data_IF_087859991435
#
_entry.id   IF_087859991435
#
_cell.length_a   1.000
_cell.length_b   1.000
_cell.length_c   1.000
_cell.angle_alpha   90.00
_cell.angle_beta   90.00
_cell.angle_gamma   90.00
#
_symmetry.space_group_name_H-M   'P 1'
#
loop_
_entity.id
_entity.type
_entity.pdbx_description
1 polymer ?
#
# COMPACT_ATOMS: atom_id res chain seq x y z
N UNK A 1 -30.05 14.07 1.20
CA UNK A 1 -28.76 13.86 1.69
C UNK A 1 -29.28 14.25 3.40
N UNK A 2 -28.51 13.42 4.36
CA UNK A 2 -28.61 13.12 5.89
C UNK A 2 -26.90 13.62 6.27
N UNK A 3 -27.58 14.42 7.85
CA UNK A 3 -26.73 14.89 7.81
C UNK A 3 -24.91 14.34 8.14
N UNK A 4 -25.41 13.10 9.12
CA UNK A 4 -24.10 12.19 9.12
C UNK A 4 -23.17 12.24 7.25
N UNK A 5 -23.97 12.41 6.57
CA UNK A 5 -22.94 12.56 5.27
C UNK A 5 -22.57 13.89 4.94
N UNK A 6 -23.31 14.23 4.85
CA UNK A 6 -22.83 16.05 4.60
C UNK A 6 -21.98 16.36 5.57
N UNK A 7 -21.61 15.82 6.95
CA UNK A 7 -20.13 16.39 7.68
C UNK A 7 -19.22 15.34 6.97
N UNK A 8 -19.22 14.29 6.38
CA UNK A 8 -18.01 13.87 6.08
C UNK A 8 -17.93 14.09 4.72
N UNK A 9 -18.68 14.77 4.05
CA UNK A 9 -18.24 15.66 2.48
C UNK A 9 -17.73 16.92 3.18
N UNK A 10 -18.05 17.67 4.00
CA UNK A 10 -17.64 19.08 4.24
C UNK A 10 -16.19 18.77 4.53
N UNK A 11 -15.78 17.64 5.44
CA UNK A 11 -14.38 17.36 5.55
C UNK A 11 -13.72 16.83 4.81
N UNK A 12 -14.06 16.49 3.40
CA UNK A 12 -13.70 16.07 2.09
C UNK A 12 -13.79 14.61 1.79
N UNK A 13 -13.97 13.93 2.69
CA UNK A 13 -14.71 12.35 2.02
C UNK A 13 -15.49 12.23 1.20
N UNK A 14 -15.90 11.25 0.17
CA UNK A 14 -16.52 11.17 -0.14
C UNK A 14 -18.00 10.85 -0.11
N UNK A 15 -19.02 11.01 -0.53
CA UNK A 15 -20.36 10.48 -0.32
C UNK A 15 -20.36 9.49 0.92
N UNK A 16 -20.46 9.08 1.87
CA UNK A 16 -20.07 7.91 2.19
C UNK A 16 -21.79 6.89 2.49
N UNK A 17 -21.15 5.58 2.56
CA UNK A 17 -22.31 4.38 2.50
C UNK A 17 -22.34 3.67 4.03
N UNK A 18 -23.26 3.39 4.04
CA UNK A 18 -23.38 2.28 5.40
C UNK A 18 -23.77 1.47 5.36
N UNK A 19 -23.16 -0.01 5.67
CA UNK A 19 -23.96 -1.15 5.70
C UNK A 19 -24.38 -1.64 7.30
N UNK A 20 -24.91 -2.88 7.78
CA UNK A 20 -25.18 -3.61 8.56
C UNK A 20 -23.84 -4.49 9.11
N UNK A 21 -23.50 -5.02 10.16
CA UNK A 21 -22.47 -5.43 10.63
C UNK A 21 -22.21 -7.00 10.16
N UNK A 22 -23.81 -7.73 9.95
CA UNK A 22 -23.70 -9.12 9.73
C UNK A 22 -23.78 -9.15 7.88
N UNK A 23 -23.94 -8.39 7.19
CA UNK A 23 -23.37 -8.20 5.88
C UNK A 23 -21.85 -8.48 5.73
N UNK A 24 -21.42 -8.19 6.69
CA UNK A 24 -19.72 -8.55 6.36
C UNK A 24 -19.16 -10.01 6.12
N UNK A 25 -19.89 -10.90 6.95
CA UNK A 25 -19.75 -12.08 6.83
C UNK A 25 -19.79 -13.11 5.36
N UNK A 26 -20.22 -12.93 4.67
CA UNK A 26 -20.02 -13.32 3.07
C UNK A 26 -19.05 -13.09 2.29
N UNK A 27 -18.67 -11.96 3.23
CA UNK A 27 -17.49 -11.26 2.45
C UNK A 27 -15.84 -11.96 3.26
N UNK A 28 -15.83 -12.05 4.58
CA UNK A 28 -14.87 -12.40 5.15
C UNK A 28 -14.72 -13.98 4.71
N UNK A 29 -15.90 -14.73 4.70
CA UNK A 29 -15.57 -16.20 4.35
C UNK A 29 -15.16 -16.39 2.88
N UNK A 30 -15.19 -15.56 2.25
CA UNK A 30 -14.91 -15.73 0.75
C UNK A 30 -13.22 -15.41 0.63
N UNK A 31 -12.66 -14.66 1.78
CA UNK A 31 -11.16 -14.21 1.83
C UNK A 31 -10.61 -15.69 2.58
N UNK A 32 -11.72 -16.29 3.75
CA UNK A 32 -11.23 -17.52 4.34
C UNK A 32 -10.42 -18.60 3.17
N UNK A 33 -11.29 -18.57 2.20
CA UNK A 33 -10.71 -19.37 1.09
C UNK A 33 -9.86 -19.78 0.15
N UNK A 34 -8.74 -18.11 0.86
CA UNK A 34 -7.77 -17.50 0.25
C UNK A 34 -6.58 -17.58 1.05
N UNK A 35 -6.73 -18.35 1.82
CA UNK A 35 -5.44 -18.02 3.36
C UNK A 35 -4.86 -18.03 2.64
N UNK A 36 -3.88 -18.87 1.80
CA UNK A 36 -2.56 -19.16 1.49
C UNK A 36 -2.12 -18.21 0.55
N UNK A 37 -2.46 -16.87 -0.20
CA UNK A 37 -2.30 -16.27 -0.93
C UNK A 37 -2.39 -14.81 -0.22
N UNK A 38 -3.10 -14.54 0.89
CA UNK A 38 -3.21 -13.00 1.81
C UNK A 38 -2.11 -12.76 2.61
N UNK A 39 -2.01 -11.89 2.87
CA UNK A 39 -0.89 -11.32 3.93
C UNK A 39 -0.62 -11.86 5.18
N UNK A 40 0.10 -12.46 5.42
CA UNK A 40 0.16 -12.89 7.07
C UNK A 40 -0.57 -12.10 8.09
N UNK A 41 -0.82 -11.04 8.27
CA UNK A 41 -1.29 -9.89 9.27
C UNK A 41 -2.71 -9.95 8.71
N UNK A 42 -3.57 -9.83 7.61
CA UNK A 42 -4.54 -10.36 7.26
C UNK A 42 -5.37 -11.63 8.06
N UNK A 43 -4.39 -12.55 7.18
CA UNK A 43 -4.91 -14.37 7.45
C UNK A 43 -4.99 -14.41 9.01
N UNK A 44 -4.23 -13.92 9.90
CA UNK A 44 -3.70 -13.96 11.64
C UNK A 44 -5.12 -13.19 12.30
N UNK A 45 -5.25 -12.27 11.50
CA UNK A 45 -6.52 -11.54 11.90
C UNK A 45 -7.98 -11.44 11.27
N UNK A 46 -8.02 -12.83 10.31
CA UNK A 46 -9.58 -12.92 10.44
C UNK A 46 -10.36 -13.17 11.20
N UNK A 47 -10.14 -13.95 11.87
CA UNK A 47 -11.52 -14.08 13.49
C UNK A 47 -12.26 -12.88 13.80
N UNK A 48 -11.28 -11.71 14.16
CA UNK A 48 -11.49 -10.93 14.34
C UNK A 48 -12.30 -10.13 13.60
N UNK A 49 -12.20 -9.81 11.93
CA UNK A 49 -12.81 -9.37 11.24
C UNK A 49 -13.98 -9.83 10.58
N UNK A 50 -13.99 -11.38 10.87
CA UNK A 50 -15.43 -11.48 10.64
C UNK A 50 -16.54 -10.94 11.75
N UNK A 51 -15.88 -11.00 13.09
CA UNK A 51 -16.94 -10.56 13.92
C UNK A 51 -16.83 -9.43 14.91
N UNK A 52 -16.65 -7.87 14.05
CA UNK A 52 -16.30 -6.93 14.85
C UNK A 52 -17.03 -6.83 16.23
N UNK A 53 -18.02 -7.21 16.43
CA UNK A 53 -18.91 -7.25 17.78
C UNK A 53 -18.46 -8.24 18.80
N UNK A 54 -17.59 -9.27 18.33
CA UNK A 54 -16.70 -9.44 19.66
C UNK A 54 -15.88 -8.47 20.72
N UNK A 55 -15.24 -7.56 19.86
CA UNK A 55 -14.79 -6.56 20.83
C UNK A 55 -15.39 -5.35 21.04
N UNK A 56 -16.37 -4.56 19.93
CA UNK A 56 -17.50 -3.82 19.77
C UNK A 56 -18.42 -4.30 19.98
N UNK A 57 -19.22 -4.70 21.31
CA UNK A 57 -20.29 -5.23 21.21
C UNK A 57 -21.88 -4.44 21.25
N UNK A 58 -21.29 -3.17 21.49
CA UNK A 58 -22.74 -2.04 20.81
C UNK A 58 -22.75 -2.14 19.55
N UNK A 59 -21.84 -2.26 18.58
CA UNK A 59 -21.58 -1.97 17.03
C UNK A 59 -22.83 -2.70 16.11
N UNK A 60 -23.48 -2.29 15.79
CA UNK A 60 -24.36 -2.73 14.56
C UNK A 60 -24.39 -2.07 12.74
N UNK A 61 -23.80 -1.11 13.24
CA UNK A 61 -23.70 -0.88 11.85
C UNK A 61 -21.94 -0.40 11.37
N UNK A 62 -21.68 0.12 10.00
CA UNK A 62 -20.72 0.17 9.73
C UNK A 62 -20.75 1.17 8.51
N UNK A 63 -20.29 2.54 9.11
CA UNK A 63 -19.89 3.67 8.01
C UNK A 63 -18.61 3.81 6.91
N UNK A 64 -19.14 3.36 5.55
CA UNK A 64 -17.69 3.23 5.02
C UNK A 64 -17.34 4.85 4.24
N UNK A 65 -15.93 5.38 4.64
CA UNK A 65 -15.53 6.49 4.18
C UNK A 65 -14.28 6.05 2.98
N UNK A 66 -14.46 7.10 1.95
CA UNK A 66 -13.48 6.84 0.83
C UNK A 66 -12.75 8.37 0.69
N UNK A 67 -11.40 8.94 0.90
CA UNK A 67 -10.40 10.01 0.62
C UNK A 67 -9.56 9.55 -0.65
N UNK A 68 -10.08 10.59 -1.83
CA UNK A 68 -9.61 9.87 -3.29
C UNK A 68 -7.93 10.97 -2.76
N UNK A 69 -6.69 10.16 -3.57
CA UNK A 69 -5.53 10.28 -3.13
C UNK A 69 -4.92 11.02 -4.80
N UNK A 70 -5.53 10.39 -5.69
CA UNK A 70 -4.88 10.94 -7.42
C UNK A 70 -4.53 12.03 -7.50
N UNK A 71 -3.55 12.51 -8.17
CA UNK A 71 -2.67 13.73 -9.11
C UNK A 71 -2.42 13.79 -9.86
N UNK A 72 -3.29 14.88 -11.03
CA UNK A 72 -2.13 14.99 -11.70
C UNK A 72 -1.33 16.20 -12.36
N UNK A 73 -0.03 15.44 -13.12
CA UNK A 73 -0.26 14.50 -14.30
C UNK A 73 0.32 13.48 -13.21
N UNK A 74 -0.79 12.14 -13.96
CA UNK A 74 0.38 10.85 -13.11
C UNK A 74 1.93 10.19 -13.15
N UNK A 75 2.40 10.76 -12.57
CA UNK A 75 3.76 10.01 -12.17
C UNK A 75 3.84 8.53 -12.09
N UNK A 76 4.16 7.68 -12.50
CA UNK A 76 4.67 6.18 -12.86
C UNK A 76 6.13 6.41 -12.16
N UNK A 77 6.45 5.59 -11.17
CA UNK A 77 7.58 5.16 -11.17
C UNK A 77 8.48 5.47 -10.01
N UNK A 78 8.89 4.56 -9.39
CA UNK A 78 9.30 4.21 -8.36
C UNK A 78 8.79 4.60 -6.85
N UNK A 79 7.96 5.58 -6.48
CA UNK A 79 6.44 5.36 -5.72
C UNK A 79 5.63 5.39 -5.87
N UNK A 80 4.72 4.34 -5.52
CA UNK A 80 3.05 4.12 -5.69
C UNK A 80 2.58 5.49 -5.28
N UNK A 81 1.59 6.00 -5.91
CA UNK A 81 0.89 7.39 -5.67
C UNK A 81 0.42 7.85 -4.70
N UNK A 82 -0.14 6.48 -3.56
CA UNK A 82 -0.60 6.36 -2.31
C UNK A 82 0.20 7.01 -1.72
N UNK A 83 1.78 6.47 -1.70
CA UNK A 83 2.67 7.10 -0.83
C UNK A 83 3.47 8.36 -1.07
N UNK A 84 2.88 9.07 -2.00
CA UNK A 84 3.96 10.30 -2.74
C UNK A 84 3.63 11.04 -2.03
N UNK A 85 2.89 11.38 -1.05
CA UNK A 85 2.26 12.38 0.02
C UNK A 85 2.19 12.35 1.27
N UNK A 86 1.87 12.61 2.66
CA UNK A 86 2.09 13.02 4.27
C UNK A 86 1.40 11.68 3.89
N UNK A 87 1.69 11.08 5.03
CA UNK A 87 1.26 9.50 5.28
C UNK A 87 -0.34 9.87 5.35
N UNK A 88 -1.33 9.21 4.77
CA UNK A 88 -2.41 8.46 4.81
C UNK A 88 -3.12 8.43 6.34
N UNK A 89 -2.56 7.81 6.83
CA UNK A 89 -3.09 7.17 8.66
C UNK A 89 -3.01 8.02 9.24
N UNK A 90 -1.63 9.14 9.32
CA UNK A 90 -1.76 10.37 9.81
C UNK A 90 -3.21 11.71 9.86
N UNK A 91 -3.08 11.55 8.10
CA UNK A 91 -4.68 12.24 7.50
C UNK A 91 -5.89 11.94 7.69
N UNK A 92 -5.58 10.34 7.70
CA UNK A 92 -7.34 9.79 8.37
C UNK A 92 -7.70 10.25 9.28
N UNK A 93 -6.72 9.91 10.24
CA UNK A 93 -6.80 9.73 11.65
C UNK A 93 -7.27 11.67 12.26
N UNK A 94 -6.93 12.04 11.88
CA UNK A 94 -6.97 13.18 12.35
C UNK A 94 -8.90 13.83 11.46
N UNK A 95 -9.09 13.35 10.57
CA UNK A 95 -10.64 13.93 10.12
C UNK A 95 -11.26 12.70 10.43
N UNK A 96 -11.07 11.52 10.77
CA UNK A 96 -12.34 10.91 11.49
C UNK A 96 -12.45 11.27 13.03
N UNK A 97 -11.30 11.41 13.45
CA UNK A 97 -11.39 11.84 14.81
C UNK A 97 -12.33 13.36 14.50
N UNK A 98 -12.04 14.26 13.79
CA UNK A 98 -13.07 15.35 13.89
C UNK A 98 -14.68 15.18 13.33
N UNK A 99 -14.55 13.80 12.38
CA UNK A 99 -15.70 13.41 12.00
C UNK A 99 -16.71 13.02 12.98
N UNK A 100 -16.15 12.21 14.17
CA UNK A 100 -16.38 11.79 15.22
C UNK A 100 -17.18 12.61 16.52
N UNK A 101 -16.14 13.66 16.52
CA UNK A 101 -16.82 15.35 17.17
C UNK A 101 -17.97 15.48 16.27
N UNK A 102 -18.39 15.73 15.06
CA UNK A 102 -19.71 16.03 14.40
C UNK A 102 -20.75 15.02 14.62
N UNK A 103 -20.22 14.07 14.66
CA UNK A 103 -21.56 12.72 14.92
C UNK A 103 -22.22 12.55 16.03
N UNK A 104 -21.02 12.42 17.17
CA UNK A 104 -21.29 13.27 18.72
C UNK A 104 -21.99 14.04 18.51
N UNK A 105 -21.81 15.51 18.11
CA UNK A 105 -22.68 16.79 18.36
C UNK A 105 -24.20 16.42 17.53
N UNK A 106 -24.61 15.74 16.38
CA UNK A 106 -25.68 15.73 15.74
C UNK A 106 -26.23 14.62 16.75
N UNK A 107 -25.59 13.83 16.77
CA UNK A 107 -26.33 12.36 17.46
C UNK A 107 -26.14 11.92 19.17
N UNK A 108 -26.32 12.74 20.19
CA UNK A 108 -26.06 12.29 20.98
C UNK A 108 -26.42 10.85 21.80
N UNK A 109 -25.82 10.45 22.32
CA UNK A 109 -26.46 9.00 23.19
C UNK A 109 -25.91 7.56 22.03
N UNK A 110 -25.14 8.02 20.82
CA UNK A 110 -25.02 6.95 20.01
C UNK A 110 -23.71 6.83 20.42
N UNK A 111 -22.78 5.66 19.88
CA UNK A 111 -21.39 5.10 19.89
C UNK A 111 -20.57 5.10 18.67
N UNK A 112 -19.07 5.59 18.79
CA UNK A 112 -18.91 5.89 17.43
C UNK A 112 -16.82 5.34 17.54
N UNK A 113 -16.77 4.41 17.05
CA UNK A 113 -15.28 4.18 16.95
C UNK A 113 -14.75 4.09 15.12
N UNK A 114 -13.87 4.63 15.09
CA UNK A 114 -13.25 4.96 13.54
C UNK A 114 -11.80 4.36 13.70
N UNK A 115 -11.79 3.58 12.44
CA UNK A 115 -10.27 2.78 11.88
C UNK A 115 -10.01 3.16 10.41
N UNK A 116 -8.87 2.88 10.06
CA UNK A 116 -8.29 3.44 8.73
C UNK A 116 -7.23 2.45 8.55
N UNK A 117 -7.21 1.35 7.59
CA UNK A 117 -6.50 0.20 7.84
C UNK A 117 -5.87 -0.56 8.45
N UNK A 118 -5.81 -0.35 9.69
CA UNK A 118 -5.64 -1.02 10.85
C UNK A 118 -6.50 -0.67 11.82
N UNK A 119 -7.10 -2.40 12.32
CA UNK A 119 -7.74 -2.56 13.59
C UNK A 119 -8.89 -3.72 13.05
N UNK A 120 -9.98 -3.76 13.43
CA UNK A 120 -10.36 -5.39 13.76
C UNK A 120 -11.86 -5.11 12.76
N UNK A 121 -11.55 -4.10 12.17
CA UNK A 121 -12.79 -4.22 10.94
C UNK A 121 -11.82 -3.93 9.32
N UNK A 122 -12.12 -5.29 8.06
CA UNK A 122 -11.68 -4.66 6.56
C UNK A 122 -12.82 -3.86 6.10
N UNK A 123 -11.78 -2.71 6.47
CA UNK A 123 -12.38 -1.42 5.51
C UNK A 123 -12.56 -1.70 4.01
N UNK A 124 -11.91 -2.44 3.06
CA UNK A 124 -12.52 -3.50 2.26
C UNK A 124 -13.65 -3.66 1.58
N UNK A 125 -14.41 -4.98 2.69
CA UNK A 125 -15.30 -5.56 2.66
C UNK A 125 -16.53 -4.49 3.29
N UNK A 126 -16.30 -3.46 4.15
CA UNK A 126 -17.17 -2.61 4.57
C UNK A 126 -17.68 -1.87 3.26
N UNK A 127 -16.38 -1.27 2.58
CA UNK A 127 -16.33 -0.49 1.19
C UNK A 127 -17.42 -1.29 0.37
N UNK A 128 -17.21 -2.67 0.17
CA UNK A 128 -18.36 -3.58 -1.00
C UNK A 128 -19.58 -3.89 -0.18
N UNK A 129 -19.66 -4.19 0.80
CA UNK A 129 -21.07 -4.36 1.63
C UNK A 129 -21.92 -3.42 1.56
N UNK A 130 -21.43 -2.13 1.93
CA UNK A 130 -22.19 -0.37 2.13
C UNK A 130 -22.18 -0.32 0.68
N UNK A 131 -21.79 -0.40 -0.20
CA UNK A 131 -22.19 -0.28 -1.71
C UNK A 131 -21.28 0.73 -2.19
N UNK A 132 -20.48 1.59 -0.95
CA UNK A 132 -19.60 2.65 -1.56
C UNK A 132 -18.69 2.31 -2.85
N UNK A 133 -18.20 1.35 -3.19
CA UNK A 133 -17.43 0.89 -4.12
C UNK A 133 -17.55 -0.64 -4.83
N UNK A 134 -17.49 -1.16 -5.75
CA UNK A 134 -17.29 -3.03 -6.08
C UNK A 134 -15.74 -3.28 -6.30
N UNK A 135 -15.57 -4.24 -6.14
CA UNK A 135 -14.47 -5.06 -6.17
C UNK A 135 -13.70 -5.02 -7.50
N UNK A 136 -12.56 -4.55 -7.94
CA UNK A 136 -12.24 -5.06 -9.02
C UNK A 136 -11.59 -6.50 -9.11
N UNK A 137 -10.60 -7.06 -10.37
CA UNK A 137 -10.14 -8.28 -10.14
C UNK A 137 -9.08 -8.31 -9.68
N UNK A 138 -8.34 -7.40 -9.71
CA UNK A 138 -7.35 -6.63 -8.89
C UNK A 138 -7.23 -6.32 -7.16
N UNK A 139 -8.28 -6.76 -6.77
CA UNK A 139 -8.92 -7.05 -5.36
C UNK A 139 -8.90 -5.16 -5.10
N UNK A 140 -8.84 -4.37 -5.82
CA UNK A 140 -8.79 -2.75 -5.11
C UNK A 140 -10.31 -2.31 -5.17
N UNK A 141 -11.12 -1.54 -4.18
CA UNK A 141 -12.21 -1.42 -4.25
C UNK A 141 -12.02 0.16 -5.57
N UNK A 142 -13.41 -0.26 -6.18
CA UNK A 142 -13.53 0.97 -7.34
C UNK A 142 -15.12 1.90 -7.12
N UNK A 143 -13.98 2.82 -6.68
CA UNK A 143 -15.60 4.06 -6.57
C UNK A 143 -15.86 4.55 -8.27
N UNK A 144 -17.55 4.68 -8.24
CA UNK A 144 -18.20 4.69 -9.60
C UNK A 144 -17.50 5.87 -9.80
N UNK A 145 -17.03 7.04 -9.17
CA UNK A 145 -16.79 8.27 -10.07
C UNK A 145 -15.29 8.80 -9.88
N UNK A 146 -14.27 7.98 -8.99
CA UNK A 146 -13.30 8.24 -8.55
C UNK A 146 -11.90 6.77 -8.90
N UNK A 147 -12.44 6.26 -9.41
CA UNK A 147 -11.79 4.90 -9.68
C UNK A 147 -11.23 4.40 -8.24
N UNK A 148 -10.55 3.41 -8.23
CA UNK A 148 -9.61 2.83 -7.38
C UNK A 148 -8.34 3.13 -6.40
N UNK A 149 -8.07 4.87 -7.19
CA UNK A 149 -7.48 5.61 -5.71
C UNK A 149 -7.84 6.85 -5.19
N UNK A 150 -8.21 5.39 -4.12
CA UNK A 150 -9.03 6.15 -2.92
C UNK A 150 -8.37 5.36 -1.70
N UNK A 151 -8.25 6.20 -0.56
CA UNK A 151 -8.24 5.41 0.39
C UNK A 151 -9.56 5.43 1.49
N UNK A 152 -9.49 3.86 2.00
CA UNK A 152 -10.67 3.73 2.63
C UNK A 152 -10.82 3.89 4.41
N UNK A 153 -11.83 4.27 5.12
CA UNK A 153 -11.61 3.92 6.24
C UNK A 153 -13.18 4.38 6.75
N UNK A 154 -13.47 3.49 7.97
CA UNK A 154 -14.37 2.76 8.74
C UNK A 154 -14.63 3.39 9.64
N UNK A 155 -16.14 3.70 10.45
CA UNK A 155 -16.56 4.28 11.41
C UNK A 155 -18.05 3.62 11.78
N UNK A 156 -17.84 2.57 13.13
CA UNK A 156 -18.76 1.64 13.71
C UNK A 156 -19.58 2.30 14.65
N UNK A 157 -21.03 2.00 14.58
CA UNK A 157 -21.77 2.86 15.09
C UNK A 157 -22.66 2.38 15.66
N UNK A 158 -23.54 2.48 16.82
CA UNK A 158 -24.62 1.59 16.94
C UNK A 158 -26.27 2.69 16.60
N UNK A 159 -26.02 3.92 15.79
CA UNK A 159 -26.66 5.11 15.29
C UNK A 159 -27.72 4.17 14.06
N UNK A 160 -28.97 3.82 14.02
CA UNK A 160 -29.61 3.01 13.00
C UNK A 160 -29.15 4.14 11.78
N UNK A 161 -28.65 3.75 10.69
CA UNK A 161 -28.39 4.24 9.39
C UNK A 161 -29.14 3.62 7.94
N UNK A 162 -29.43 4.19 7.33
CA UNK A 162 -30.07 3.69 5.95
C UNK A 162 -28.87 2.87 5.58
N UNK A 163 -29.34 1.64 5.06
CA UNK A 163 -28.11 0.71 4.33
C UNK A 163 -27.98 1.21 2.55
N UNK A 164 -26.64 1.00 2.45
CA UNK A 164 -26.56 1.41 1.35
C UNK A 164 -26.48 -0.10 0.08
N UNK A 165 -26.30 0.30 -1.11
CA UNK A 165 -26.58 -1.28 -2.04
C UNK A 165 -25.65 -1.77 -2.51
N UNK A 166 -25.37 -2.99 -2.40
CA UNK A 166 -23.97 -3.68 -2.79
C UNK A 166 -23.97 -3.50 -4.26
N UNK A 167 -22.86 -2.97 -5.00
CA UNK A 167 -22.35 -2.83 -6.01
C UNK A 167 -21.87 -3.81 -7.37
N UNK A 168 -21.84 -4.91 -6.81
CA UNK A 168 -21.53 -6.26 -7.44
C UNK A 168 -19.90 -5.91 -7.68
N UNK A 169 -19.46 -6.48 -8.32
CA UNK A 169 -17.47 -7.13 -9.15
C UNK A 169 -17.64 -6.26 -10.51
N UNK A 170 -16.59 -5.84 -10.60
CA UNK A 170 -16.05 -5.01 -12.16
C UNK A 170 -16.20 -5.85 -13.55
N UNK A 171 -16.51 -5.21 -14.65
CA UNK A 171 -16.68 -6.10 -15.37
C UNK A 171 -16.44 -7.04 -15.83
N UNK A 172 -15.17 -7.77 -15.20
CA UNK A 172 -14.49 -8.88 -15.82
C UNK A 172 -13.39 -8.12 -17.08
N UNK A 173 -12.36 -7.29 -17.61
CA UNK A 173 -12.18 -6.81 -18.95
C UNK A 173 -10.48 -7.27 -19.23
N UNK A 174 -10.43 -8.19 -17.70
CA UNK A 174 -8.89 -8.53 -18.11
C UNK A 174 -8.15 -7.80 -18.14
N UNK A 175 -7.94 -6.35 -18.04
CA UNK A 175 -6.56 -4.99 -18.18
C UNK A 175 -5.77 -5.84 -17.28
N UNK A 176 -6.07 -5.74 -15.85
CA UNK A 176 -4.85 -5.16 -14.85
C UNK A 176 -4.39 -7.17 -14.68
N UNK A 177 -5.37 -8.19 -14.88
CA UNK A 177 -4.63 -9.79 -15.12
C UNK A 177 -3.57 -9.47 -16.03
N UNK A 178 -3.83 -9.29 -17.32
CA UNK A 178 -2.88 -8.91 -18.30
C UNK A 178 -1.69 -8.24 -18.34
N UNK A 179 -1.28 -7.10 -17.63
CA UNK A 179 -0.88 -6.20 -16.92
C UNK A 179 0.26 -6.22 -15.86
N UNK A 180 0.22 -7.24 -15.04
CA UNK A 180 0.39 -7.97 -14.50
C UNK A 180 1.91 -8.60 -14.64
N UNK A 181 2.82 -7.73 -14.28
CA UNK A 181 4.51 -8.71 -15.20
C UNK A 181 4.97 -9.32 -14.28
N UNK A 182 4.33 -10.05 -13.10
CA UNK A 182 4.39 -11.30 -12.29
C UNK A 182 3.61 -12.22 -12.37
N UNK A 183 2.64 -11.98 -13.26
CA UNK A 183 1.56 -12.40 -13.06
C UNK A 183 0.52 -13.13 -11.27
N UNK A 184 1.00 -11.96 -10.71
CA UNK A 184 0.18 -11.85 -9.05
C UNK A 184 -1.23 -11.97 -8.97
N UNK A 185 -1.99 -11.45 -10.00
CA UNK A 185 -3.32 -12.12 -10.03
C UNK A 185 -3.77 -13.06 -10.82
N UNK A 186 -3.45 -14.08 -10.07
CA UNK A 186 -3.87 -15.48 -10.41
C UNK A 186 -5.14 -15.69 -11.24
N UNK A 187 -6.30 -15.32 -10.81
CA UNK A 187 -7.31 -15.48 -11.71
C UNK A 187 -8.37 -14.81 -11.00
N UNK A 188 -9.50 -14.02 -11.38
CA UNK A 188 -10.57 -12.69 -11.02
C UNK A 188 -10.42 -12.37 -9.70
N UNK A 189 -10.51 -11.12 -8.68
CA UNK A 189 -10.14 -11.20 -7.37
C UNK A 189 -9.55 -12.12 -6.59
N UNK A 190 -8.55 -12.34 -6.79
CA UNK A 190 -7.05 -13.16 -5.91
C UNK A 190 -5.83 -12.75 -6.79
N UNK A 191 -5.23 -11.89 -5.36
CA UNK A 191 -3.44 -11.56 -5.91
C UNK A 191 -2.80 -12.45 -4.85
N UNK A 192 -2.04 -13.39 -5.24
CA UNK A 192 -1.13 -13.74 -4.20
C UNK A 192 -0.14 -12.71 -3.91
N UNK A 193 0.16 -12.18 -3.20
CA UNK A 193 1.45 -11.28 -2.07
C UNK A 193 2.56 -11.64 -2.32
N UNK A 194 2.79 -12.95 -2.50
CA UNK A 194 4.52 -13.56 -2.79
C UNK A 194 4.66 -13.21 -4.39
N UNK A 195 4.28 -12.63 -5.15
CA UNK A 195 4.44 -12.34 -6.17
C UNK A 195 4.32 -10.57 -6.40
N UNK A 196 3.35 -10.23 -5.88
CA UNK A 196 2.69 -9.19 -6.05
C UNK A 196 4.13 -8.05 -5.73
N UNK A 197 4.21 -7.27 -6.73
CA UNK A 197 5.53 -6.16 -6.70
C UNK A 197 5.02 -4.94 -5.32
N UNK A 198 3.83 -4.23 -5.24
CA UNK A 198 3.47 -3.94 -3.89
C UNK A 198 4.01 -4.38 -2.57
N UNK A 199 3.44 -5.91 -2.76
CA UNK A 199 4.17 -7.06 -1.46
C UNK A 199 5.70 -6.79 -1.50
N UNK A 200 6.23 -7.29 -2.53
CA UNK A 200 7.72 -7.37 -2.77
C UNK A 200 8.66 -6.43 -2.48
N UNK A 201 7.82 -5.29 -2.53
CA UNK A 201 8.47 -4.25 -2.49
C UNK A 201 8.70 -3.95 -0.96
N UNK A 202 8.16 -4.11 0.16
CA UNK A 202 7.45 -4.04 1.50
C UNK A 202 8.21 -5.07 1.76
N UNK A 203 8.64 -5.96 1.48
CA UNK A 203 8.82 -7.30 2.55
C UNK A 203 10.63 -7.15 2.94
N UNK A 204 10.66 -7.61 3.90
CA UNK A 204 11.84 -7.18 4.88
C UNK A 204 12.81 -8.38 4.57
N UNK A 205 14.45 -7.97 4.64
CA UNK A 205 15.39 -8.43 4.79
C UNK A 205 15.73 -8.63 3.07
N UNK A 206 16.35 -9.78 2.74
CA UNK A 206 17.09 -10.14 1.75
C UNK A 206 16.02 -11.07 0.05
N UNK A 207 15.89 -10.50 -1.02
CA UNK A 207 15.06 -11.00 -1.57
C UNK A 207 15.38 -12.02 -2.81
N UNK A 208 15.26 -13.13 -3.13
CA UNK A 208 15.47 -13.62 -4.09
C UNK A 208 15.74 -12.54 -5.39
N UNK A 209 17.28 -13.57 -6.69
CA UNK A 209 17.18 -12.88 -7.62
C UNK A 209 16.07 -12.36 -8.32
N UNK A 210 15.24 -13.72 -8.62
CA UNK A 210 14.11 -13.14 -9.51
C UNK A 210 12.92 -12.01 -8.87
N UNK A 211 13.05 -12.32 -7.07
CA UNK A 211 12.39 -10.57 -6.88
C UNK A 211 13.19 -9.45 -6.92
N UNK A 212 14.44 -9.34 -6.79
CA UNK A 212 14.87 -8.42 -7.27
C UNK A 212 14.67 -7.90 -8.87
N UNK A 213 14.95 -8.81 -9.77
CA UNK A 213 14.47 -8.61 -11.05
C UNK A 213 12.71 -7.88 -11.17
N UNK A 214 11.86 -8.60 -10.80
CA UNK A 214 10.39 -8.21 -10.57
C UNK A 214 10.43 -6.68 -10.12
N UNK A 215 11.00 -6.46 -8.87
CA UNK A 215 10.82 -5.05 -8.27
C UNK A 215 11.61 -3.76 -8.59
N UNK A 216 12.65 -4.22 -9.68
CA UNK A 216 13.77 -3.09 -10.68
C UNK A 216 12.63 -1.98 -11.17
N UNK A 217 12.39 -0.80 -10.99
CA UNK A 217 12.22 0.01 -11.15
C UNK A 217 10.85 0.94 -10.21
N UNK A 218 11.09 -0.43 -8.81
CA UNK A 218 9.59 0.26 -8.00
C UNK A 218 10.37 0.02 -6.61
N UNK A 219 10.16 1.32 -5.86
CA UNK A 219 11.30 1.65 -4.87
C UNK A 219 9.93 1.52 -3.23
N UNK A 220 8.86 1.68 -3.78
CA UNK A 220 7.74 1.07 -2.92
C UNK A 220 6.19 1.06 -3.51
N UNK A 221 6.00 0.27 -3.51
CA UNK A 221 4.12 -0.07 -4.37
C UNK A 221 4.21 -0.31 -5.62
N UNK A 222 2.98 -0.50 -6.18
CA UNK A 222 3.49 -0.64 -7.43
C UNK A 222 1.46 -0.15 -8.10
N UNK A 223 1.58 0.32 -8.88
CA UNK A 223 0.27 1.15 -9.60
C UNK A 223 -0.05 0.34 -10.81
N UNK A 224 0.95 -0.55 -11.62
CA UNK A 224 0.21 -1.10 -13.02
C UNK A 224 -0.92 -1.65 -12.81
N UNK A 225 -1.94 -2.18 -11.99
CA UNK A 225 -2.74 -3.10 -12.49
C UNK A 225 -4.40 -1.86 -12.28
N UNK A 226 -3.38 -0.30 -11.43
CA UNK A 226 -4.37 0.68 -11.38
C UNK A 226 -4.41 1.20 -12.66
N UNK A 227 -3.20 1.70 -13.18
CA UNK A 227 -2.87 2.26 -14.68
C UNK A 227 -3.95 2.04 -15.32
N UNK A 228 -3.87 0.64 -16.08
CA UNK A 228 -4.63 -0.18 -16.90
C UNK A 228 -5.86 -0.49 -16.96
N UNK A 229 -6.74 0.19 -15.84
CA UNK A 229 -8.06 -0.06 -15.52
C UNK A 229 -8.64 1.06 -15.79
N UNK A 230 -9.95 0.84 -16.78
CA UNK A 230 -10.32 2.00 -17.41
C UNK A 230 -11.38 2.88 -16.24
N UNK A 231 -11.93 1.79 -15.44
CA UNK A 231 -12.53 2.84 -14.32
C UNK A 231 -11.36 3.89 -13.25
N UNK A 232 -10.31 3.62 -13.63
CA UNK A 232 -9.42 5.00 -13.17
C UNK A 232 -8.70 5.92 -14.43
N UNK A 233 -9.40 6.04 -16.10
CA UNK A 233 -8.95 6.80 -17.19
C UNK A 233 -10.10 8.12 -16.09
N UNK A 234 -9.85 9.46 -16.53
CA UNK A 234 -10.81 10.89 -16.60
C UNK A 234 -10.95 11.02 -15.17
N UNK A 235 -10.94 10.19 -14.15
CA UNK A 235 -11.15 10.58 -12.51
C UNK A 235 -10.72 11.84 -12.16
N UNK A 236 -11.27 12.66 -11.72
CA UNK A 236 -11.04 13.53 -10.43
C UNK A 236 -9.18 13.73 -10.09
N UNK A 237 -8.89 14.46 -10.08
CA UNK A 237 -7.36 14.89 -8.66
C UNK A 237 -7.71 15.45 -7.99
N UNK A 238 -7.11 14.71 -6.61
CA UNK A 238 -7.56 15.16 -5.30
C UNK A 238 -6.63 16.60 -4.96
N UNK A 239 -6.69 17.09 -3.58
CA UNK A 239 -6.60 18.60 -3.29
C UNK A 239 -6.07 18.05 -2.32
N UNK A 240 -5.98 16.97 -1.44
CA UNK A 240 -6.42 17.23 0.03
C UNK A 240 -4.80 16.74 0.35
N UNK A 241 -4.86 15.45 -0.01
CA UNK A 241 -3.23 14.83 -0.03
C UNK A 241 -1.75 15.56 -1.02
N UNK A 242 -1.10 16.40 -1.33
CA UNK A 242 -0.31 17.05 -1.96
C UNK A 242 0.73 15.79 -2.01
N UNK A 243 1.78 15.62 -3.47
CA UNK A 243 2.62 14.71 -3.63
C UNK A 243 4.29 15.49 -3.09
N UNK A 244 4.05 15.27 -2.62
CA UNK A 244 6.08 15.18 -2.22
C UNK A 244 6.69 15.40 -3.75
N UNK A 245 7.56 16.09 -4.16
CA UNK A 245 8.24 16.20 -5.33
C UNK A 245 9.19 15.27 -5.82
N UNK A 246 10.31 14.71 -4.47
CA UNK A 246 11.64 13.76 -4.42
C UNK A 246 10.86 12.61 -4.60
N UNK A 247 9.29 12.18 -3.86
CA UNK A 247 8.70 10.73 -4.00
C UNK A 247 8.03 10.77 -5.41
N UNK A 248 7.82 11.76 -6.02
CA UNK A 248 7.34 11.86 -7.61
C UNK A 248 8.32 11.81 -8.47
N UNK A 249 9.43 11.91 -8.13
CA UNK A 249 10.60 12.05 -9.19
C UNK A 249 11.79 11.85 -8.61
N UNK A 250 12.28 10.69 -7.92
CA UNK A 250 13.07 10.19 -6.91
C UNK A 250 14.49 10.23 -7.23
N UNK A 251 15.58 10.61 -6.82
CA UNK A 251 16.65 10.63 -6.87
C UNK A 251 17.86 9.42 -6.31
N UNK A 252 17.43 8.50 -7.28
CA UNK A 252 18.17 7.08 -6.21
C UNK A 252 19.58 7.53 -5.23
N UNK A 253 20.27 8.29 -6.02
CA UNK A 253 21.53 7.87 -5.32
C UNK A 253 21.11 8.80 -3.50
N UNK A 254 20.29 9.70 -3.49
CA UNK A 254 20.62 10.53 -2.93
C UNK A 254 19.61 9.75 -1.47
N UNK A 255 18.64 9.00 -2.47
CA UNK A 255 18.20 7.88 -1.42
C UNK A 255 18.27 6.87 -0.86
N UNK A 256 19.40 6.61 -1.39
CA UNK A 256 20.50 5.28 -1.18
C UNK A 256 21.56 5.77 -0.27
N UNK A 257 21.94 7.14 -0.18
CA UNK A 257 22.63 7.56 0.74
C UNK A 257 21.72 8.63 2.29
N UNK A 258 20.69 8.68 1.85
CA UNK A 258 19.57 9.11 2.58
C UNK A 258 20.04 10.22 3.84
N UNK A 259 20.27 11.26 2.66
CA UNK A 259 20.79 12.67 3.03
C UNK A 259 19.41 12.89 3.95
N UNK A 260 19.41 14.26 4.90
CA UNK A 260 19.02 14.82 5.38
C UNK A 260 17.07 15.07 4.96
N UNK A 261 16.99 15.62 4.08
CA UNK A 261 16.17 16.11 3.10
C UNK A 261 15.11 14.50 2.61
N UNK A 262 15.61 13.50 2.14
CA UNK A 262 15.06 12.19 2.31
C UNK A 262 14.55 11.76 3.73
N UNK A 263 15.57 11.63 5.00
CA UNK A 263 15.30 11.74 6.53
C UNK A 263 13.92 12.12 6.84
N UNK A 264 13.87 13.27 6.01
CA UNK A 264 12.87 14.53 7.40
C UNK A 264 11.33 14.20 5.96
N UNK A 265 11.20 13.71 4.52
CA UNK A 265 10.02 13.67 4.08
C UNK A 265 9.80 12.47 4.22
N UNK A 266 10.65 11.27 4.13
CA UNK A 266 10.08 10.22 4.42
C UNK A 266 9.59 9.69 6.07
N UNK A 267 9.95 10.74 7.23
CA UNK A 267 8.54 10.91 8.44
C UNK A 267 7.64 11.03 8.44
N UNK A 268 7.27 11.80 7.03
CA UNK A 268 6.35 12.30 6.83
C UNK A 268 5.42 11.26 5.37
N UNK A 269 5.24 10.48 4.91
CA UNK A 269 5.36 9.50 4.36
C UNK A 269 5.10 8.67 4.37
N UNK A 270 4.05 7.52 4.32
CA UNK A 270 3.66 6.27 4.57
C UNK A 270 4.63 5.26 3.47
N UNK A 271 5.37 5.32 2.94
CA UNK A 271 6.84 4.71 2.50
C UNK A 271 7.80 4.56 3.66
N UNK A 272 7.50 4.92 4.70
CA UNK A 272 8.71 4.76 5.31
C UNK A 272 7.84 3.78 6.88
N UNK A 273 7.17 3.22 6.57
CA UNK A 273 6.16 2.33 7.80
C UNK A 273 7.35 1.08 7.53
N UNK A 274 7.89 0.50 6.99
CA UNK A 274 9.06 -0.76 6.92
C UNK A 274 10.34 -0.49 7.13
N UNK A 275 10.84 1.26 6.96
CA UNK A 275 11.97 1.72 7.72
C UNK A 275 12.66 1.62 6.42
N UNK A 276 13.63 2.64 6.33
CA UNK A 276 14.28 3.80 5.33
C UNK A 276 15.37 2.43 4.96
N UNK A 277 16.26 1.59 5.22
CA UNK A 277 16.71 0.55 4.88
C UNK A 277 16.19 -0.46 3.93
N UNK A 278 14.99 -0.37 3.69
CA UNK A 278 13.79 -1.44 2.55
C UNK A 278 14.03 -0.43 1.58
N UNK A 279 13.88 0.93 1.37
CA UNK A 279 13.46 1.71 0.27
C UNK A 279 14.99 1.96 -0.51
N UNK A 280 15.93 2.13 0.56
CA UNK A 280 17.59 1.59 0.01
C UNK A 280 18.02 0.32 -0.83
N UNK A 281 17.25 -0.65 0.12
CA UNK A 281 17.40 -1.89 -0.58
C UNK A 281 16.84 -1.81 -2.30
N UNK A 282 15.70 -1.20 -2.18
CA UNK A 282 14.86 -1.46 -3.46
C UNK A 282 15.71 -0.59 -4.66
N UNK A 283 16.16 0.82 -4.08
CA UNK A 283 16.91 1.96 -4.88
C UNK A 283 18.31 1.12 -5.36
N UNK A 284 18.76 0.60 -4.77
CA UNK A 284 20.22 -0.28 -5.12
C UNK A 284 20.03 -1.20 -6.01
N UNK A 285 18.68 -2.25 -5.66
CA UNK A 285 17.96 -2.91 -6.88
C UNK A 285 18.31 -2.30 -8.28
N UNK A 286 17.21 -1.11 -8.38
CA UNK A 286 16.96 -0.71 -9.40
C UNK A 286 18.46 -0.06 -10.14
N UNK A 287 19.08 0.45 -9.19
CA UNK A 287 20.38 0.86 -10.01
C UNK A 287 21.16 -0.10 -10.84
N UNK A 288 21.17 -1.32 -9.75
CA UNK A 288 21.93 -2.25 -10.15
C UNK A 288 21.38 -3.06 -11.36
N UNK A 289 19.93 -2.39 -11.53
CA UNK A 289 19.73 -3.63 -12.78
C UNK A 289 19.03 -2.83 -14.11
N UNK A 290 19.03 -1.63 -13.79
CA UNK A 290 18.43 -0.44 -14.66
C UNK A 290 19.36 0.35 -15.29
N UNK A 291 19.37 0.97 -16.23
CA UNK A 291 20.56 2.07 -16.36
C UNK A 291 20.29 3.13 -15.99
N UNK A 292 20.46 3.99 -14.58
CA UNK A 292 20.56 4.95 -14.63
C UNK A 292 21.77 5.55 -14.05
N UNK A 293 21.81 6.68 -14.08
CA UNK A 293 23.19 7.22 -13.86
C UNK A 293 23.56 7.09 -12.49
N UNK A 294 24.74 6.15 -11.89
CA UNK A 294 25.29 6.58 -10.74
C UNK A 294 26.68 6.65 -9.99
N UNK A 295 26.89 7.58 -9.19
CA UNK A 295 28.09 7.66 -8.31
C UNK A 295 28.62 6.65 -7.94
N UNK A 296 29.35 5.67 -8.71
CA UNK A 296 30.28 4.46 -7.91
C UNK A 296 30.69 4.38 -7.31
N UNK A 297 31.45 5.59 -7.22
CA UNK A 297 32.20 6.03 -5.82
C UNK A 297 31.51 5.84 -4.18
N UNK A 298 30.04 6.90 -4.18
CA UNK A 298 29.56 6.32 -3.06
C UNK A 298 28.38 5.29 -3.04
N UNK A 299 28.40 4.57 -4.06
CA UNK A 299 28.03 3.29 -3.62
C UNK A 299 28.94 2.26 -3.10
N UNK A 300 29.79 2.23 -3.31
CA UNK A 300 31.43 2.10 -3.18
C UNK A 300 31.52 2.11 -1.26
N UNK A 301 31.51 3.26 -1.02
CA UNK A 301 31.02 3.70 0.36
C UNK A 301 30.14 3.02 1.22
N UNK A 302 29.00 2.75 0.43
CA UNK A 302 28.10 1.94 1.05
C UNK A 302 28.14 0.65 1.24
N UNK A 303 29.19 -0.41 0.37
CA UNK A 303 28.73 -1.10 0.30
C UNK A 303 30.14 -1.19 1.46
N UNK A 304 31.57 -0.83 2.05
CA UNK A 304 32.16 -0.72 2.57
C UNK A 304 32.12 -0.61 4.05
N UNK A 305 31.35 0.69 3.93
CA UNK A 305 30.98 1.25 5.27
C UNK A 305 29.96 1.77 5.92
N UNK A 306 28.82 0.69 5.66
CA UNK A 306 27.40 1.05 5.67
C UNK A 306 27.14 0.65 6.96
N UNK A 307 26.54 1.42 7.73
CA UNK A 307 26.26 0.32 9.38
C UNK A 307 25.09 -0.62 9.18
N UNK A 308 23.99 -0.22 7.93
CA UNK A 308 23.23 -1.30 7.73
C UNK A 308 24.01 -2.49 6.95
N UNK A 309 23.63 -3.84 6.86
CA UNK A 309 24.04 -5.28 6.42
C UNK A 309 23.01 -5.07 5.10
N UNK A 310 21.91 -4.42 5.45
CA UNK A 310 21.17 -4.55 3.70
C UNK A 310 21.58 -3.54 2.57
N UNK A 311 22.00 -3.11 3.29
CA UNK A 311 22.62 -1.42 2.46
C UNK A 311 24.09 -2.22 1.40
N UNK A 312 24.90 -2.44 2.84
CA UNK A 312 26.22 -3.18 2.16
C UNK A 312 26.00 -3.92 1.49
N UNK A 313 24.81 -5.07 1.43
CA UNK A 313 24.91 -6.25 0.41
C UNK A 313 24.49 -5.97 -0.89
N UNK A 314 23.44 -5.17 -0.73
CA UNK A 314 22.92 -4.73 -2.19
C UNK A 314 23.43 -3.57 -2.92
N UNK A 315 24.99 -2.50 -2.08
CA UNK A 315 25.65 -1.75 -2.82
C UNK A 315 26.26 -3.39 -3.67
N UNK A 316 27.42 -3.99 -2.79
CA UNK A 316 28.02 -5.07 -3.27
C UNK A 316 27.66 -5.38 -4.56
N UNK A 317 26.44 -5.86 -4.40
CA UNK A 317 25.91 -6.39 -6.01
C UNK A 317 25.49 -5.64 -6.97
N UNK A 318 25.42 -4.38 -6.38
CA UNK A 318 25.06 -3.13 -7.69
C UNK A 318 26.62 -2.74 -7.96
N UNK A 319 27.54 -3.08 -7.70
CA UNK A 319 28.54 -3.05 -8.27
C UNK A 319 29.76 -4.20 -9.08
N UNK A 320 29.21 -4.98 -8.40
CA UNK A 320 29.47 -6.25 -9.05
C UNK A 320 28.49 -6.13 -10.57
N UNK A 321 27.38 -5.98 -10.84
CA UNK A 321 26.92 -5.78 -11.91
C UNK A 321 27.22 -4.39 -12.53
N UNK A 322 27.20 -3.51 -12.46
CA UNK A 322 27.97 -2.08 -13.40
C UNK A 322 29.11 -2.47 -13.74
N UNK A 323 30.22 -2.90 -12.70
CA UNK A 323 31.56 -2.39 -12.74
C UNK A 323 32.27 -4.16 -12.80
N UNK A 324 31.60 -5.16 -12.64
CA UNK A 324 32.68 -6.06 -11.77
C UNK A 324 33.13 -6.19 -10.95
N UNK A 325 33.32 -5.54 -10.42
CA UNK A 325 33.79 -4.97 -8.71
C UNK A 325 33.65 -6.22 -7.98
N UNK A 326 34.40 -6.65 -7.58
CA UNK A 326 33.76 -7.63 -6.28
C UNK A 326 34.08 -7.07 -4.95
N UNK A 327 33.31 -6.53 -4.13
CA UNK A 327 33.51 -6.04 -2.83
C UNK A 327 32.58 -7.07 -2.15
N UNK A 328 32.14 -8.46 -1.99
CA UNK A 328 31.18 -9.29 -1.27
C UNK A 328 32.20 -9.34 0.17
N UNK A 329 33.43 -9.82 0.34
CA UNK A 329 34.20 -9.75 1.82
C UNK A 329 34.30 -8.68 2.48
N UNK A 330 33.68 -7.48 1.81
CA UNK A 330 33.63 -6.46 2.80
C UNK A 330 32.17 -5.92 3.38
N UNK A 331 31.05 -6.48 2.42
CA UNK A 331 30.03 -6.24 2.30
C UNK A 331 29.40 -7.43 3.40
N UNK A 332 29.93 -8.66 3.25
CA UNK A 332 29.00 -9.26 4.18
C UNK A 332 29.74 -9.85 5.43
N UNK A 333 31.10 -8.85 5.98
CA UNK A 333 31.50 -8.89 7.09
C UNK A 333 30.65 -8.51 8.05
N UNK A 334 30.30 -9.64 8.90
CA UNK A 334 29.37 -9.95 10.00
C UNK A 334 28.23 -9.59 9.76
N UNK A 335 27.53 -9.85 8.13
CA UNK A 335 26.38 -9.84 8.13
C UNK A 335 25.83 -11.40 8.39
N UNK A 336 24.34 -11.07 8.34
CA UNK A 336 23.50 -12.84 8.71
C UNK A 336 23.29 -13.93 7.64
N UNK A 337 23.52 -14.77 7.91
CA UNK A 337 23.01 -15.99 6.91
C UNK A 337 22.50 -15.73 6.30
N UNK A 338 21.40 -14.94 5.66
CA UNK A 338 20.29 -14.87 4.79
C UNK A 338 21.08 -13.81 3.60
N UNK A 339 22.29 -13.00 4.03
CA UNK A 339 23.05 -12.19 3.28
C UNK A 339 23.91 -13.05 2.53
N UNK A 340 24.28 -14.18 3.14
CA UNK A 340 25.05 -15.11 2.48
C UNK A 340 24.99 -15.78 1.60
N UNK A 341 23.35 -16.08 2.13
CA UNK A 341 22.29 -17.32 1.11
C UNK A 341 22.56 -16.39 -0.29
N UNK A 342 22.02 -15.35 0.04
CA UNK A 342 21.48 -14.15 -1.50
C UNK A 342 22.85 -14.34 -1.79
N UNK A 343 24.27 -14.17 -1.34
CA UNK A 343 25.49 -14.28 -2.46
C UNK A 343 25.58 -15.18 -2.93
N UNK A 344 25.34 -16.14 -2.47
CA UNK A 344 25.73 -17.58 -2.93
C UNK A 344 24.44 -17.79 -3.92
N UNK A 345 23.29 -17.02 -4.43
CA UNK A 345 22.68 -17.39 -5.34
C UNK A 345 23.12 -16.67 -6.49
N UNK A 346 23.33 -15.24 -6.31
CA UNK A 346 24.11 -14.31 -7.46
C UNK A 346 25.17 -14.97 -7.98
N UNK A 347 25.98 -15.77 -7.22
CA UNK A 347 27.29 -16.64 -7.58
C UNK A 347 26.81 -17.70 -8.40
N UNK A 348 25.80 -18.54 -8.46
CA UNK A 348 25.28 -19.72 -9.04
C UNK A 348 24.07 -19.23 -10.17
N UNK A 349 24.18 -17.81 -10.95
CA UNK A 349 23.48 -17.25 -11.42
C UNK A 349 24.22 -16.57 -12.80
N UNK A 350 25.67 -16.53 -12.63
CA UNK A 350 26.40 -16.09 -13.66
C UNK A 350 27.60 -17.24 -14.24
#
# INVERSE_FOLDING_TARGET
>A
MLDWQKSAIYLGFLEPKCCHLEELEPVVKHLEARLPFLDPFIAKNLPLFRNPQNTFPWAKYAISLALPYYHKPFVSGGFSVYCQGKDYHKVLVAMLNEYIIKLRTLYPGYSFKAFSDTGFVLDRAVAIASGLGYLGENTSIIHPSYGSFIFLATVLTDLPLPKGSFLGFCKGCGACVKACPTGAIKEPYLVDNNLCISALTQKKGFLSLEHCQNISGHLFGCDICQNVCPHNQNIPSSSIITPFYLLRKPDLLRLVQMDKEYKNLLKESAANWRGTNILRRNALITLALEDHPCDLMAIKKVAENDPSHLARVYAAFCLERKLRLNLWDEALKNAPLEAHLFYGSIKNSC
#
